data_IF_241848288540
#
_entry.id   IF_241848288540
#
_cell.length_a   1.000
_cell.length_b   1.000
_cell.length_c   1.000
_cell.angle_alpha   90.00
_cell.angle_beta   90.00
_cell.angle_gamma   90.00
#
_symmetry.space_group_name_H-M   'P 1'
#
loop_
_entity.id
_entity.type
_entity.pdbx_description
1 polymer ?
#
# COMPACT_ATOMS: atom_id res chain seq x y z
N UNK A 1 9.06 31.00 -0.34
CA UNK A 1 9.33 29.50 -0.77
C UNK A 1 8.47 28.75 0.25
N UNK A 2 7.53 28.04 -0.55
CA UNK A 2 6.42 27.26 0.56
C UNK A 2 7.04 26.52 1.27
N UNK A 3 6.78 26.48 2.56
CA UNK A 3 7.12 25.36 3.72
C UNK A 3 6.45 24.27 2.94
N UNK A 4 7.31 23.23 2.27
CA UNK A 4 6.73 21.71 2.44
C UNK A 4 6.55 21.25 3.88
N UNK A 5 5.80 21.17 4.56
CA UNK A 5 5.41 20.10 6.06
C UNK A 5 5.26 18.62 5.33
N UNK A 6 6.43 18.02 6.06
CA UNK A 6 6.37 16.66 6.30
C UNK A 6 5.32 15.90 5.97
N UNK A 7 3.95 16.08 6.50
CA UNK A 7 2.80 15.47 6.82
C UNK A 7 1.75 15.91 5.65
N UNK A 8 2.15 16.64 4.66
CA UNK A 8 1.25 17.33 3.52
C UNK A 8 1.75 16.84 1.99
N UNK A 9 0.84 16.42 1.10
CA UNK A 9 1.01 16.04 -0.58
C UNK A 9 1.56 17.14 -1.24
N UNK A 10 2.00 17.38 -2.25
CA UNK A 10 1.87 18.65 -3.12
C UNK A 10 0.84 19.43 -3.37
N UNK A 11 -0.48 18.35 -3.04
CA UNK A 11 -1.86 18.94 -3.30
C UNK A 11 -2.69 19.68 -2.01
N UNK A 12 -1.74 19.91 -0.81
CA UNK A 12 -2.36 19.92 0.23
C UNK A 12 -3.07 18.70 0.97
N UNK A 13 -3.04 17.38 0.91
CA UNK A 13 -3.82 16.13 1.10
C UNK A 13 -2.32 15.83 2.40
N UNK A 14 -2.94 15.98 4.14
CA UNK A 14 -2.44 15.55 5.04
C UNK A 14 -1.92 13.64 4.63
N UNK A 15 -0.62 13.65 4.91
CA UNK A 15 -0.45 11.87 4.74
C UNK A 15 -1.03 11.44 6.31
N UNK A 16 -1.76 10.92 6.06
CA UNK A 16 -2.33 10.10 7.65
C UNK A 16 -2.07 8.26 7.48
N UNK A 17 -0.94 7.90 6.83
CA UNK A 17 -0.39 6.15 6.90
C UNK A 17 -0.75 5.21 7.83
N UNK A 18 -1.15 5.33 8.82
CA UNK A 18 -1.63 4.48 9.97
C UNK A 18 -3.33 4.64 9.71
N UNK A 19 -3.91 5.77 9.88
CA UNK A 19 -5.27 5.28 9.10
C UNK A 19 -5.29 4.90 8.05
N UNK A 20 -4.79 5.30 7.14
CA UNK A 20 -5.08 4.67 5.28
C UNK A 20 -5.23 3.33 5.39
N UNK A 21 -3.88 2.93 6.48
CA UNK A 21 -3.49 1.08 6.59
C UNK A 21 -4.71 0.53 7.38
N UNK A 22 -5.50 0.93 8.18
CA UNK A 22 -6.83 0.28 8.84
C UNK A 22 -7.85 0.34 7.67
N UNK A 23 -7.85 1.42 7.14
CA UNK A 23 -9.27 1.19 5.77
C UNK A 23 -8.64 0.35 5.17
N UNK A 24 -7.87 0.28 4.87
CA UNK A 24 -7.40 -0.83 3.62
C UNK A 24 -7.50 -2.14 4.09
N UNK A 25 -6.56 -2.31 5.64
CA UNK A 25 -7.17 -3.67 5.58
C UNK A 25 -8.23 -4.49 6.02
N UNK A 26 -8.73 -2.87 6.78
CA UNK A 26 -10.73 -3.25 6.78
C UNK A 26 -11.24 -3.52 5.28
N UNK A 27 -10.66 -3.21 4.43
CA UNK A 27 -11.74 -3.17 3.24
C UNK A 27 -11.06 -4.47 2.62
N UNK A 28 -9.91 -5.22 2.71
CA UNK A 28 -9.32 -6.18 2.20
C UNK A 28 -10.11 -7.65 3.18
N UNK A 29 -10.30 -7.02 4.69
CA UNK A 29 -11.42 -8.22 5.02
C UNK A 29 -12.41 -8.34 4.79
N UNK A 30 -13.17 -7.14 4.37
CA UNK A 30 -14.76 -7.19 3.96
C UNK A 30 -15.20 -8.30 2.46
N UNK A 31 -13.50 -7.90 1.65
CA UNK A 31 -13.59 -8.83 0.81
C UNK A 31 -12.94 -9.97 0.57
N UNK A 32 -12.27 -10.35 1.47
CA UNK A 32 -11.88 -11.61 2.00
C UNK A 32 -10.46 -12.71 1.50
N UNK A 33 -9.52 -10.71 1.27
CA UNK A 33 -8.44 -10.28 1.27
C UNK A 33 -7.66 -10.51 2.35
N UNK A 34 -8.36 -10.97 3.73
CA UNK A 34 -7.40 -10.94 4.78
C UNK A 34 -5.88 -11.82 5.04
N UNK A 35 -5.86 -12.74 4.21
CA UNK A 35 -4.66 -13.59 4.28
C UNK A 35 -3.55 -12.64 3.49
N UNK A 36 -3.62 -11.31 2.99
CA UNK A 36 -2.23 -10.60 2.73
C UNK A 36 -1.58 -10.18 3.89
N UNK A 37 -1.91 -10.15 4.56
CA UNK A 37 -1.49 -9.30 6.08
C UNK A 37 -1.36 -10.58 7.01
N UNK A 38 -0.10 -10.48 7.59
CA UNK A 38 0.36 -12.07 8.68
C UNK A 38 -0.42 -11.14 9.96
N UNK A 39 -0.33 -11.90 10.72
CA UNK A 39 -0.92 -11.67 12.40
C UNK A 39 0.20 -10.63 12.78
N UNK A 40 1.28 -10.58 12.28
CA UNK A 40 2.66 -9.45 13.34
C UNK A 40 1.65 -8.39 12.26
N UNK A 41 1.84 -8.28 11.16
CA UNK A 41 1.52 -7.03 10.42
C UNK A 41 0.15 -6.29 10.52
N UNK A 42 -0.69 -7.39 10.95
CA UNK A 42 -2.07 -6.86 11.55
C UNK A 42 -2.21 -6.11 12.67
N UNK A 43 -0.66 -6.74 13.93
CA UNK A 43 -1.07 -5.92 15.17
C UNK A 43 0.00 -5.13 15.16
N UNK A 44 0.80 -3.99 13.98
CA UNK A 44 2.04 -3.25 13.94
C UNK A 44 0.43 -2.37 13.26
N UNK A 45 -0.06 -2.75 12.22
CA UNK A 45 -1.09 -1.45 12.02
C UNK A 45 -1.96 -0.95 13.04
N UNK A 46 -2.83 -2.31 13.96
CA UNK A 46 -3.40 -1.92 14.96
C UNK A 46 -2.85 -0.86 15.76
N UNK A 47 -1.20 -1.47 15.92
CA UNK A 47 -0.29 0.13 16.70
C UNK A 47 -0.13 1.07 15.95
N UNK A 48 -0.31 1.37 14.96
CA UNK A 48 -0.55 2.58 13.99
C UNK A 48 1.19 2.80 13.21
N UNK A 49 1.79 1.24 13.21
CA UNK A 49 3.27 1.11 12.62
C UNK A 49 3.06 0.32 11.30
N UNK A 50 3.88 0.99 10.69
CA UNK A 50 3.90 0.39 9.28
C UNK A 50 3.90 -0.88 8.94
N UNK A 51 3.38 -1.57 7.90
CA UNK A 51 3.46 -2.91 8.15
C UNK A 51 4.72 -3.89 7.17
N UNK A 52 5.69 -4.55 6.94
CA UNK A 52 6.34 -5.54 6.45
C UNK A 52 6.21 -6.01 5.47
N UNK A 53 6.82 -6.53 4.43
CA UNK A 53 7.20 -7.39 3.60
C UNK A 53 7.93 -8.51 3.87
N UNK A 54 6.24 -9.78 4.35
CA UNK A 54 6.86 -10.78 5.00
C UNK A 54 6.66 -11.84 3.80
N UNK A 55 6.29 -12.84 4.26
CA UNK A 55 6.19 -14.73 3.56
C UNK A 55 4.29 -14.51 3.18
N UNK A 56 3.82 -13.80 4.29
CA UNK A 56 2.34 -13.48 3.77
C UNK A 56 2.21 -12.78 2.73
N UNK A 57 3.08 -11.54 2.55
CA UNK A 57 3.11 -10.64 1.76
C UNK A 57 3.56 -11.29 0.20
N UNK A 58 4.80 -11.82 0.06
CA UNK A 58 5.20 -12.48 -0.95
C UNK A 58 4.07 -13.72 -1.44
N UNK A 59 3.39 -14.33 -0.90
CA UNK A 59 2.77 -15.36 -0.76
C UNK A 59 1.68 -14.97 -1.97
N UNK A 60 1.36 -13.80 -1.87
CA UNK A 60 0.21 -12.75 -2.84
C UNK A 60 0.82 -12.06 -3.83
N UNK A 61 2.02 -11.24 -3.66
CA UNK A 61 3.06 -10.40 -4.36
C UNK A 61 4.35 -11.06 -4.59
N UNK A 62 5.06 -12.23 -5.17
CA UNK A 62 5.91 -12.58 -5.76
C UNK A 62 6.89 -11.72 -6.26
N UNK A 63 6.86 -11.02 -6.74
CA UNK A 63 7.47 -9.96 -7.16
C UNK A 63 8.73 -8.56 -6.06
N UNK A 64 7.76 -8.56 -5.17
CA UNK A 64 8.24 -8.35 -3.68
C UNK A 64 9.33 -9.25 -3.02
N UNK A 65 9.68 -10.62 -3.54
CA UNK A 65 10.23 -11.50 -2.46
C UNK A 65 12.20 -11.47 -2.13
N UNK A 66 12.13 -10.27 -3.59
CA UNK A 66 13.64 -9.77 -2.94
C UNK A 66 13.22 -8.22 -2.03
N UNK A 67 12.02 -8.14 -1.42
CA UNK A 67 12.02 -6.66 -0.48
C UNK A 67 11.87 -7.41 0.53
N UNK A 68 11.87 -8.33 1.01
CA UNK A 68 11.68 -9.19 2.56
C UNK A 68 12.35 -7.99 3.55
N UNK A 69 11.45 -7.30 4.24
CA UNK A 69 11.79 -6.60 5.56
C UNK A 69 12.05 -5.37 5.30
N UNK A 70 11.46 -4.32 3.93
CA UNK A 70 11.03 -3.68 3.85
C UNK A 70 9.97 -3.19 4.46
N UNK A 71 9.44 -1.77 4.63
CA UNK A 71 8.40 -1.33 5.34
C UNK A 71 7.28 -0.84 4.12
N UNK A 72 6.33 -0.91 4.37
CA UNK A 72 4.89 -1.26 3.12
C UNK A 72 4.17 0.63 3.60
N UNK A 73 4.85 1.38 3.02
CA UNK A 73 4.03 3.07 3.33
C UNK A 73 3.10 2.72 2.24
N UNK A 74 2.11 3.68 2.69
CA UNK A 74 1.08 4.06 1.69
C UNK A 74 1.36 5.26 0.75
N UNK A 75 1.40 5.37 -0.01
CA UNK A 75 1.91 5.85 -1.25
C UNK A 75 0.98 6.39 -2.14
N UNK A 76 0.80 7.84 -1.81
CA UNK A 76 -0.07 8.67 -2.85
C UNK A 76 -0.20 8.93 -4.01
N UNK A 77 -1.21 8.30 -4.82
CA UNK A 77 -1.29 8.81 -5.95
C UNK A 77 -1.38 9.97 -6.75
N UNK A 78 -0.70 10.44 -7.87
CA UNK A 78 -0.31 11.53 -8.01
C UNK A 78 -0.81 12.78 -6.78
N UNK A 79 -0.02 12.52 -5.71
CA UNK A 79 -0.78 13.47 -4.53
C UNK A 79 -2.42 13.62 -4.27
N UNK A 80 -3.04 12.75 -4.96
CA UNK A 80 -4.20 12.59 -4.60
C UNK A 80 -4.55 11.87 -3.01
N UNK A 81 -5.12 11.84 -2.92
CA UNK A 81 -6.24 10.83 -1.46
C UNK A 81 -6.03 9.32 -2.06
N UNK A 82 -6.40 9.17 -3.22
CA UNK A 82 -5.91 7.63 -3.69
C UNK A 82 -4.41 6.88 -2.97
N UNK A 83 -4.50 6.05 -2.02
CA UNK A 83 -3.51 5.71 -1.86
C UNK A 83 -3.44 4.19 -2.16
N UNK A 84 -2.04 3.54 -2.40
CA UNK A 84 -1.02 2.28 -2.87
C UNK A 84 -0.40 1.82 -1.74
N UNK A 85 -0.37 1.05 -1.21
CA UNK A 85 0.39 0.06 -0.07
C UNK A 85 1.90 -0.43 -1.09
N UNK A 86 2.82 0.32 -1.06
CA UNK A 86 4.46 -0.36 -1.75
C UNK A 86 5.81 -0.36 -0.79
N UNK A 87 6.01 -1.46 -1.18
CA UNK A 87 7.08 -1.34 -0.22
C UNK A 87 8.53 -0.32 -0.71
N UNK A 88 9.73 0.05 0.59
CA UNK A 88 10.16 1.33 0.65
C UNK A 88 11.07 1.51 -1.13
N UNK A 89 11.11 0.74 -1.55
CA UNK A 89 12.24 0.75 -2.94
C UNK A 89 11.42 1.49 -3.92
N UNK A 90 10.25 0.34 -4.00
CA UNK A 90 8.70 0.63 -4.96
C UNK A 90 8.12 2.15 -4.75
N UNK A 91 8.54 2.53 -3.61
CA UNK A 91 7.84 3.45 -2.88
C UNK A 91 8.73 4.75 -3.68
N UNK A 92 10.09 4.86 -3.42
CA UNK A 92 11.18 5.73 -4.03
C UNK A 92 10.96 5.19 -5.34
N UNK A 93 11.33 4.49 -6.22
CA UNK A 93 11.20 4.41 -7.73
C UNK A 93 10.19 5.46 -8.33
N UNK A 94 8.84 5.29 -7.55
CA UNK A 94 7.81 6.08 -8.29
C UNK A 94 7.72 7.60 -7.73
N UNK A 95 8.67 8.30 -7.53
CA UNK A 95 9.04 9.24 -7.32
C UNK A 95 10.34 9.97 -7.91
N UNK A 96 10.94 8.54 -8.72
CA UNK A 96 12.27 9.23 -9.16
C UNK A 96 11.61 9.51 -11.02
N UNK A 97 12.62 10.39 -11.29
CA UNK A 97 12.52 10.92 -12.76
C UNK A 97 12.98 9.63 -13.88
N UNK A 98 12.02 9.22 -14.62
CA UNK A 98 11.71 7.73 -15.48
C UNK A 98 11.18 6.46 -14.85
N UNK A 99 10.64 6.54 -13.48
CA UNK A 99 10.17 5.35 -13.32
C UNK A 99 9.67 5.93 -13.08
N UNK A 100 8.50 4.42 -13.27
CA UNK A 100 7.11 4.46 -13.42
C UNK A 100 6.25 5.47 -13.59
N UNK A 101 5.82 6.66 -14.32
CA UNK A 101 5.23 7.37 -15.09
C UNK A 101 3.93 6.98 -14.30
N UNK A 102 3.43 5.86 -14.78
CA UNK A 102 2.46 4.95 -14.73
C UNK A 102 2.22 3.67 -13.60
N UNK A 103 2.51 3.68 -12.09
CA UNK A 103 2.48 2.54 -11.61
C UNK A 103 1.06 2.65 -10.95
N UNK A 104 0.20 1.56 -11.55
CA UNK A 104 -1.58 1.87 -11.79
C UNK A 104 -1.90 1.45 -10.09
N UNK A 105 -0.93 0.86 -9.30
CA UNK A 105 -1.38 0.96 -7.87
C UNK A 105 -1.07 0.10 -7.21
N UNK A 106 -0.07 0.02 -6.35
CA UNK A 106 0.50 -0.74 -5.42
C UNK A 106 0.83 -2.23 -6.23
N UNK A 107 1.07 -2.83 -5.59
CA UNK A 107 1.47 -4.37 -5.59
C UNK A 107 0.36 -5.32 -6.61
N UNK A 108 0.92 -5.97 -7.51
CA UNK A 108 -0.40 -6.33 -8.70
C UNK A 108 -0.30 -4.91 -9.43
N UNK A 109 0.48 -4.64 -10.80
CA UNK A 109 0.11 -3.78 -11.20
C UNK A 109 -0.36 -4.25 -12.49
N UNK A 110 -1.64 -4.88 -12.56
CA UNK A 110 -2.58 -5.24 -13.21
C UNK A 110 -3.69 -4.74 -12.07
N UNK A 111 -4.66 -3.62 -12.18
CA UNK A 111 -5.68 -3.33 -11.25
C UNK A 111 -6.07 -4.80 -11.33
N UNK A 112 -6.48 -5.27 -9.81
CA UNK A 112 -6.99 -6.50 -9.19
C UNK A 112 -8.82 -6.55 -10.13
N UNK A 113 -8.67 -6.95 -10.79
CA UNK A 113 -9.92 -7.84 -11.22
C UNK A 113 -9.90 -9.14 -10.57
N UNK A 114 -10.08 -8.26 -9.26
CA UNK A 114 -11.01 -9.50 -8.26
C UNK A 114 -12.18 -10.13 -8.59
N UNK A 115 -11.94 -11.11 -9.15
CA UNK A 115 -13.57 -11.49 -9.55
C UNK A 115 -14.43 -12.13 -8.61
N UNK A 116 -15.91 -11.14 -8.59
CA UNK A 116 -16.94 -11.26 -7.15
C UNK A 116 -16.43 -13.13 -7.05
N UNK A 117 -17.17 -12.74 -5.48
CA UNK A 117 -17.42 -13.80 -4.63
C UNK A 117 -18.21 -14.75 -5.51
N UNK A 118 -17.87 -15.94 -5.73
CA UNK A 118 -18.66 -16.99 -6.37
C UNK A 118 -20.18 -17.16 -5.10
N UNK A 119 -21.17 -16.75 -5.75
CA UNK A 119 -22.38 -16.68 -4.70
C UNK A 119 -23.39 -15.06 -4.76
N UNK A 120 -22.84 -13.92 -5.39
CA UNK A 120 -23.34 -13.13 -5.20
C UNK A 120 -24.43 -12.69 -7.28
N UNK A 121 -25.26 -13.54 -6.90
CA UNK A 121 -26.34 -12.95 -7.70
C UNK A 121 -27.94 -12.98 -7.59
#
# INVERSE_FOLDING_TARGET
MPVVTSGTTRTGVVRTNAADWRKLRDNWDDLGYGQILSAENRAAIAKGKTPKVDDAWVKVFPEDAGLKGERIPMHHVQGSPLTVPLPDTRHLDAHMPGGFRYNPGGPGSALPAYPPKKGAE
#
